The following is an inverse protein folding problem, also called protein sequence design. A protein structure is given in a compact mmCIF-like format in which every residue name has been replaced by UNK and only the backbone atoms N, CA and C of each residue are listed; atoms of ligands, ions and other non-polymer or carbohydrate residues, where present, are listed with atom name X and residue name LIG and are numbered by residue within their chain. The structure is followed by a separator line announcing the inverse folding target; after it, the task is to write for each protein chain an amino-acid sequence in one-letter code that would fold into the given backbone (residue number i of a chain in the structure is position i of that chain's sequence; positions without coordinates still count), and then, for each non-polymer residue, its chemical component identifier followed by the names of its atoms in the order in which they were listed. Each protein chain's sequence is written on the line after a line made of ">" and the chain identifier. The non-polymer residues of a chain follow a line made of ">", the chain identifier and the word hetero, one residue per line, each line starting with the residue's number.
data_IF_117498495366
#
_entry.id   IF_117498495366
#
_cell.length_a   1.000
_cell.length_b   1.000
_cell.length_c   1.000
_cell.angle_alpha   90.00
_cell.angle_beta   90.00
_cell.angle_gamma   90.00
#
_symmetry.space_group_name_H-M   'P 1'
#
loop_
_entity.id
_entity.type
_entity.pdbx_description
1 polymer ?
#
# COMPACT_ATOMS: atom_id res chain seq x y z
N UNK A 1 6.81 1.21 28.33
CA UNK A 1 6.84 2.04 26.80
C UNK A 1 7.54 3.32 26.70
N UNK A 2 8.31 3.45 25.70
CA UNK A 2 9.98 3.91 26.38
C UNK A 2 9.02 5.78 25.66
N UNK A 3 9.98 6.90 26.57
CA UNK A 3 9.50 8.17 26.04
C UNK A 3 10.04 8.66 24.68
N UNK A 4 11.35 7.94 23.75
CA UNK A 4 11.43 7.65 23.15
C UNK A 4 10.64 8.11 21.78
N UNK A 5 10.21 6.37 22.02
CA UNK A 5 8.98 5.74 21.06
C UNK A 5 7.78 6.93 21.20
N UNK A 6 7.36 7.34 22.21
CA UNK A 6 6.00 8.20 22.19
C UNK A 6 6.28 9.35 21.60
N UNK A 7 7.43 10.07 21.57
CA UNK A 7 7.86 11.16 21.11
C UNK A 7 7.75 11.25 19.64
N UNK A 8 8.60 9.93 18.98
CA UNK A 8 8.50 9.67 17.52
C UNK A 8 7.19 9.54 17.12
N UNK A 9 6.06 8.38 17.39
CA UNK A 9 4.95 8.60 17.59
C UNK A 9 3.96 10.03 17.22
N UNK A 10 4.12 11.18 18.42
CA UNK A 10 3.93 11.96 17.87
C UNK A 10 3.76 13.26 16.65
N UNK A 11 5.23 13.16 16.72
CA UNK A 11 5.78 13.80 15.07
C UNK A 11 4.83 13.07 13.98
N UNK A 12 5.20 11.80 14.17
CA UNK A 12 4.29 11.16 13.08
C UNK A 12 3.11 11.47 12.75
N UNK A 13 1.84 11.15 14.47
CA UNK A 13 0.86 12.06 14.23
C UNK A 13 0.11 13.85 13.32
N UNK A 14 1.41 14.32 14.18
CA UNK A 14 0.77 15.89 13.97
C UNK A 14 1.36 15.91 12.32
N UNK A 15 2.62 15.48 12.23
CA UNK A 15 2.67 15.69 11.04
C UNK A 15 1.45 15.09 9.96
N UNK A 16 1.29 13.50 10.32
CA UNK A 16 -0.14 13.49 9.39
C UNK A 16 -0.77 14.13 9.28
N UNK A 17 -1.87 14.29 10.19
CA UNK A 17 -2.95 15.75 9.66
C UNK A 17 -2.13 16.55 9.79
N UNK A 18 -1.51 17.69 9.31
CA UNK A 18 -0.57 18.17 8.19
C UNK A 18 -1.18 18.54 6.91
N UNK A 19 0.21 17.06 6.84
CA UNK A 19 0.26 16.34 5.35
C UNK A 19 -1.23 16.27 4.58
N UNK A 20 -2.33 15.98 5.74
CA UNK A 20 -3.64 15.50 5.31
C UNK A 20 -4.58 16.97 5.01
N UNK A 21 -3.89 17.77 5.92
CA UNK A 21 -4.62 18.95 5.87
C UNK A 21 -4.58 20.05 4.70
N UNK A 22 -3.12 20.23 4.34
CA UNK A 22 -2.17 21.21 4.17
C UNK A 22 -1.55 20.76 2.67
N UNK A 23 -1.45 19.41 2.45
CA UNK A 23 -0.78 18.63 1.75
C UNK A 23 0.82 18.78 1.97
N UNK A 24 1.53 17.57 1.42
CA UNK A 24 3.01 17.30 1.62
C UNK A 24 3.73 18.40 0.75
N UNK A 25 3.52 19.26 0.36
CA UNK A 25 4.25 20.05 -0.60
C UNK A 25 4.14 21.46 0.18
N UNK A 26 2.85 22.31 0.93
CA UNK A 26 2.83 23.03 1.40
C UNK A 26 2.43 22.87 3.20
N UNK A 27 3.62 21.46 3.76
CA UNK A 27 3.64 21.53 4.97
C UNK A 27 5.33 21.81 5.49
N UNK A 28 5.43 22.47 6.35
CA UNK A 28 6.99 22.86 6.58
C UNK A 28 7.22 22.23 7.78
N UNK A 29 8.32 22.05 8.21
CA UNK A 29 8.76 21.61 9.34
C UNK A 29 8.59 22.17 10.61
N UNK A 30 8.49 23.85 10.67
CA UNK A 30 7.99 24.84 11.61
C UNK A 30 6.77 24.21 11.66
N UNK A 31 6.08 24.21 10.83
CA UNK A 31 4.16 23.47 10.69
C UNK A 31 4.48 22.61 11.59
N UNK A 32 5.20 21.64 11.59
CA UNK A 32 5.00 20.28 12.58
C UNK A 32 5.09 20.77 14.23
N UNK A 33 6.47 21.37 14.16
CA UNK A 33 7.13 21.86 15.58
C UNK A 33 6.36 22.70 16.25
N UNK A 34 5.38 23.71 15.61
CA UNK A 34 4.16 23.92 16.41
C UNK A 34 3.09 23.53 16.33
N UNK A 35 2.94 22.44 15.56
CA UNK A 35 1.75 21.51 16.42
C UNK A 35 2.13 20.84 17.53
N UNK A 36 3.54 20.82 17.80
CA UNK A 36 3.86 19.86 18.75
C UNK A 36 4.39 20.30 20.66
N UNK A 37 3.81 20.64 21.16
CA UNK A 37 3.38 21.22 22.37
C UNK A 37 4.77 20.90 22.99
N UNK A 38 5.57 22.42 23.20
CA UNK A 38 7.03 21.94 24.03
C UNK A 38 8.16 21.53 23.20
N UNK A 39 8.15 20.81 21.85
CA UNK A 39 9.01 20.24 21.37
C UNK A 39 9.82 20.91 20.44
N UNK A 40 11.43 20.95 20.57
CA UNK A 40 12.00 22.10 20.14
C UNK A 40 12.87 21.69 18.81
N UNK A 41 12.94 22.37 17.45
CA UNK A 41 13.83 21.84 16.03
C UNK A 41 14.52 20.83 16.40
N UNK A 42 15.57 20.98 17.57
CA UNK A 42 16.57 20.05 17.61
C UNK A 42 16.25 18.87 17.86
N UNK A 43 14.97 19.00 19.06
CA UNK A 43 13.88 17.31 19.30
C UNK A 43 13.78 16.61 17.77
N UNK A 44 12.67 16.94 16.87
CA UNK A 44 12.51 16.75 15.82
C UNK A 44 14.14 16.54 14.64
N UNK A 45 14.69 16.84 14.84
CA UNK A 45 16.12 16.43 13.88
C UNK A 45 17.18 15.56 14.33
N UNK A 46 17.03 15.04 16.03
CA UNK A 46 17.09 13.91 16.43
C UNK A 46 16.54 12.47 16.20
N UNK A 47 15.13 12.71 15.51
CA UNK A 47 14.59 11.21 14.99
C UNK A 47 14.00 11.84 13.86
N UNK A 48 14.56 12.33 12.97
CA UNK A 48 14.18 12.82 11.38
C UNK A 48 15.50 13.39 10.86
N UNK A 49 15.99 13.37 9.73
CA UNK A 49 16.59 13.95 9.50
C UNK A 49 16.44 15.19 8.16
N UNK A 50 14.80 14.70 7.84
CA UNK A 50 14.52 15.81 6.79
C UNK A 50 13.12 15.59 7.08
N UNK A 51 11.83 16.36 5.91
CA UNK A 51 10.70 15.94 6.12
C UNK A 51 10.19 14.95 5.22
N UNK A 52 10.58 14.82 3.92
CA UNK A 52 10.57 13.57 3.45
C UNK A 52 11.12 11.92 4.64
N UNK A 53 11.86 12.45 5.17
CA UNK A 53 11.99 11.01 6.26
C UNK A 53 10.66 11.05 7.63
N UNK A 54 10.42 12.50 7.56
CA UNK A 54 9.15 12.06 8.43
C UNK A 54 7.30 11.75 7.91
N UNK A 55 7.37 12.07 6.22
CA UNK A 55 6.90 11.19 5.22
C UNK A 55 6.57 9.67 5.12
N UNK A 56 7.96 9.47 4.76
CA UNK A 56 8.57 7.85 4.53
C UNK A 56 7.72 7.21 6.32
N UNK A 57 7.80 7.80 7.24
CA UNK A 57 7.42 7.49 8.22
C UNK A 57 6.36 7.50 9.10
N UNK A 58 5.36 8.33 8.03
CA UNK A 58 4.12 8.57 8.06
C UNK A 58 3.22 7.48 7.14
N UNK A 59 3.54 6.96 5.88
CA UNK A 59 3.04 6.19 4.69
C UNK A 59 4.04 4.75 5.60
N UNK A 60 4.69 4.77 5.95
CA UNK A 60 4.89 2.88 6.71
C UNK A 60 4.15 2.43 7.68
N UNK A 61 3.43 3.80 8.54
CA UNK A 61 2.35 3.56 9.42
C UNK A 61 1.36 3.18 8.73
N UNK A 62 0.49 3.69 7.66
CA UNK A 62 -0.27 3.88 6.91
C UNK A 62 -0.47 2.64 6.41
N UNK A 63 0.87 1.64 6.00
CA UNK A 63 0.83 0.34 5.36
C UNK A 63 1.04 -0.55 6.48
N UNK A 64 1.56 -0.41 7.84
CA UNK A 64 1.70 -1.26 8.80
C UNK A 64 0.72 -1.63 9.42
N UNK A 65 -0.45 -0.63 8.98
CA UNK A 65 -2.41 -1.46 9.05
C UNK A 65 -2.53 -2.64 8.02
N UNK A 66 -2.08 -2.55 7.29
CA UNK A 66 -2.21 -3.62 6.09
C UNK A 66 -1.28 -5.26 6.44
N UNK A 67 -0.53 -4.46 6.78
CA UNK A 67 0.35 -6.03 6.93
C UNK A 67 -0.16 -6.84 8.04
N UNK A 68 -0.80 -6.26 9.01
CA UNK A 68 -1.72 -6.67 10.09
C UNK A 68 -2.37 -8.09 9.50
N UNK A 69 -3.81 -6.94 8.76
CA UNK A 69 -4.24 -8.11 7.92
C UNK A 69 -4.20 -8.75 7.31
N UNK A 70 -2.98 -8.77 6.22
CA UNK A 70 -2.43 -9.73 5.25
C UNK A 70 -1.99 -11.02 6.40
N UNK A 71 -1.03 -10.83 7.40
CA UNK A 71 -0.43 -11.48 8.40
C UNK A 71 -1.80 -12.60 8.65
N UNK A 72 -3.32 -11.77 9.55
CA UNK A 72 -3.96 -12.78 9.68
C UNK A 72 -4.51 -13.43 8.33
N UNK A 73 -4.89 -12.86 6.82
CA UNK A 73 -5.41 -13.78 5.76
C UNK A 73 -4.11 -15.13 5.49
N UNK A 74 -2.87 -15.03 5.45
CA UNK A 74 -2.27 -15.63 5.52
C UNK A 74 -2.17 -16.98 6.14
N UNK A 75 -2.73 -16.62 7.71
CA UNK A 75 -2.68 -17.84 8.86
C UNK A 75 -3.48 -18.19 8.57
N UNK A 76 -5.17 -17.40 7.73
CA UNK A 76 -6.26 -18.59 7.90
C UNK A 76 -6.25 -19.81 7.39
N UNK A 77 -6.71 -21.02 7.97
CA UNK A 77 -5.96 -22.28 7.64
C UNK A 77 -7.93 -22.80 6.90
N UNK A 78 -8.96 -21.90 6.65
CA UNK A 78 -9.97 -22.17 6.01
C UNK A 78 -9.93 -21.65 4.82
N UNK A 79 -9.17 -20.78 4.37
CA UNK A 79 -8.68 -20.37 2.72
C UNK A 79 -7.53 -21.03 2.05
N UNK A 80 -8.46 -21.24 1.36
CA UNK A 80 -6.91 -22.33 -0.22
C UNK A 80 -6.12 -20.68 -0.74
N UNK A 81 -5.12 -21.41 -1.32
CA UNK A 81 -4.65 -20.00 -1.88
C UNK A 81 -4.74 -18.70 -2.65
N UNK A 82 -5.46 -19.34 -3.66
CA UNK A 82 -6.37 -18.33 -4.38
C UNK A 82 -7.69 -17.65 -3.64
N UNK A 83 -8.14 -17.82 -2.83
CA UNK A 83 -8.88 -17.06 -1.74
C UNK A 83 -8.03 -16.20 -1.12
N UNK A 84 -6.89 -16.82 -0.77
CA UNK A 84 -5.83 -15.85 0.23
C UNK A 84 -6.02 -14.76 -0.97
N UNK A 85 -5.68 -14.65 -1.69
CA UNK A 85 -4.88 -13.71 -2.88
C UNK A 85 -5.84 -12.61 -3.10
N UNK A 86 -7.00 -13.34 -3.13
CA UNK A 86 -8.32 -12.67 -3.48
C UNK A 86 -8.69 -11.98 -2.19
N UNK A 87 -8.63 -12.29 -0.91
CA UNK A 87 -9.07 -11.42 0.47
C UNK A 87 -7.66 -10.34 0.47
N UNK A 88 -6.25 -10.83 0.29
CA UNK A 88 -5.44 -9.51 0.47
C UNK A 88 -5.82 -8.40 -0.87
N UNK A 89 -6.20 -8.47 -1.72
CA UNK A 89 -6.57 -7.41 -3.04
C UNK A 89 -7.85 -6.70 -2.35
N UNK A 90 -9.04 -7.48 -1.95
CA UNK A 90 -9.98 -7.03 -1.73
C UNK A 90 -9.85 -6.07 -0.27
N UNK A 91 -9.04 -6.69 0.68
CA UNK A 91 -8.47 -5.73 1.66
C UNK A 91 -8.17 -4.41 1.23
N UNK A 92 -6.96 -4.45 -0.06
CA UNK A 92 -6.31 -3.35 -0.41
C UNK A 92 -6.78 -2.24 -1.22
N UNK A 93 -8.17 -2.58 -1.95
CA UNK A 93 -9.28 -1.62 -2.37
C UNK A 93 -10.24 -1.17 -1.49
N UNK A 94 -10.91 -1.65 -0.34
CA UNK A 94 -11.48 -1.50 0.62
C UNK A 94 -10.92 -0.09 1.52
N UNK A 95 -10.03 0.28 1.56
CA UNK A 95 -8.92 0.44 2.67
C UNK A 95 -8.74 2.13 1.95
N UNK A 96 -9.20 2.98 3.41
CA UNK A 96 -8.95 4.36 3.14
C UNK A 96 -7.88 4.61 3.77
N UNK A 97 -6.75 4.03 3.63
CA UNK A 97 -5.13 4.56 3.57
C UNK A 97 -5.20 4.29 2.17
N UNK A 98 -5.56 3.82 1.02
CA UNK A 98 -4.95 4.83 -0.38
C UNK A 98 -5.35 5.99 -0.61
N UNK A 99 -7.25 6.20 0.02
CA UNK A 99 -7.37 7.50 -0.12
C UNK A 99 -6.48 8.50 0.88
N UNK A 100 -6.68 7.83 1.96
CA UNK A 100 -5.17 8.97 2.67
C UNK A 100 -4.10 9.53 1.80
N UNK A 101 -3.08 8.38 1.42
CA UNK A 101 -2.15 8.43 0.74
C UNK A 101 -2.59 9.26 -0.57
N UNK A 102 -3.61 9.09 -0.88
CA UNK A 102 -3.45 10.21 -2.12
C UNK A 102 -3.64 11.77 -1.69
N UNK A 103 -4.94 11.93 -0.64
CA UNK A 103 -4.51 13.24 -0.05
C UNK A 103 -3.68 13.74 0.26
N UNK A 104 -2.71 13.32 1.03
CA UNK A 104 -1.29 13.85 1.51
C UNK A 104 -0.43 14.12 0.41
N UNK A 105 -0.22 13.13 -0.63
CA UNK A 105 0.51 13.48 -2.12
C UNK A 105 -0.03 12.83 -2.77
N UNK A 106 -1.17 13.75 -3.91
CA UNK A 106 -1.40 13.46 -4.98
C UNK A 106 -0.87 12.84 -6.26
N UNK A 107 0.63 12.87 -6.48
CA UNK A 107 1.59 12.79 -7.09
C UNK A 107 2.87 11.45 -6.66
N UNK A 108 2.56 10.44 -6.95
CA UNK A 108 3.90 9.89 -6.15
C UNK A 108 5.32 9.87 -6.93
N UNK A 109 4.86 10.36 -8.47
CA UNK A 109 6.28 10.47 -9.43
C UNK A 109 7.18 11.74 -8.75
N UNK A 110 6.40 12.77 -8.37
CA UNK A 110 7.00 13.80 -7.77
C UNK A 110 7.97 13.60 -6.73
N UNK A 111 7.81 12.79 -6.45
CA UNK A 111 9.02 12.06 -5.19
C UNK A 111 10.03 11.07 -5.32
N UNK A 112 11.30 11.34 -5.97
CA UNK A 112 11.83 9.96 -6.63
C UNK A 112 12.40 9.46 -5.68
N UNK A 113 12.40 10.08 -3.98
CA UNK A 113 12.56 8.91 -3.10
C UNK A 113 11.72 8.17 -2.58
N UNK A 114 10.40 8.60 -2.33
CA UNK A 114 9.21 8.16 -2.27
C UNK A 114 8.96 6.63 -2.88
N UNK A 115 9.09 6.99 -4.37
CA UNK A 115 8.80 6.23 -5.26
C UNK A 115 9.96 5.29 -5.31
N UNK A 116 11.19 5.46 -5.12
CA UNK A 116 12.61 4.16 -4.75
C UNK A 116 11.81 3.29 -3.69
N UNK A 117 11.55 3.90 -2.27
CA UNK A 117 10.72 2.94 -1.05
C UNK A 117 9.67 2.05 -1.31
N UNK A 118 8.57 3.12 -2.33
CA UNK A 118 7.77 2.30 -2.58
C UNK A 118 8.33 0.70 -3.47
N UNK A 119 8.44 1.17 -4.70
CA UNK A 119 9.20 -0.10 -5.59
C UNK A 119 10.31 -1.29 -4.81
N UNK A 120 11.23 -1.11 -3.13
CA UNK A 120 11.72 -1.51 -2.29
C UNK A 120 10.82 -2.06 -1.75
N UNK A 121 9.70 -1.81 -1.22
CA UNK A 121 8.74 -2.74 -0.56
C UNK A 121 8.34 -3.76 -1.14
N UNK A 122 7.71 -3.23 -2.39
CA UNK A 122 7.00 -3.97 -3.39
C UNK A 122 8.29 -5.33 -3.34
N UNK A 123 8.96 -4.82 -4.16
CA UNK A 123 10.69 -6.43 -4.06
C UNK A 123 10.51 -6.79 -3.40
N UNK A 124 10.87 -6.37 -1.83
CA UNK A 124 11.31 -6.97 -0.65
C UNK A 124 10.48 -7.26 0.46
N UNK A 125 9.50 -6.93 0.46
CA UNK A 125 8.39 -7.17 1.03
C UNK A 125 7.11 -7.66 0.72
N UNK A 126 6.35 -7.09 -0.06
CA UNK A 126 5.37 -7.34 -0.58
C UNK A 126 5.68 -8.50 -1.29
N UNK A 127 6.01 -8.74 -2.14
CA UNK A 127 6.13 -9.84 -3.34
C UNK A 127 7.01 -11.20 -1.99
N UNK A 128 8.08 -11.26 -1.74
CA UNK A 128 8.67 -12.38 -0.80
C UNK A 128 7.72 -12.82 -0.07
N UNK A 129 7.28 -11.81 1.26
CA UNK A 129 6.45 -12.27 2.11
C UNK A 129 5.13 -12.58 2.24
N UNK A 130 4.08 -12.18 1.01
CA UNK A 130 2.66 -12.28 1.16
C UNK A 130 2.35 -12.91 -0.16
N UNK A 131 2.66 -12.17 -1.34
CA UNK A 131 2.44 -12.98 -3.02
C UNK A 131 2.51 -14.25 -3.52
N UNK A 132 3.92 -14.03 -3.42
CA UNK A 132 5.00 -15.35 -3.62
C UNK A 132 4.34 -17.05 -2.49
N UNK A 133 4.13 -16.86 -1.20
CA UNK A 133 4.11 -17.96 -0.70
C UNK A 133 2.63 -18.25 -0.49
N UNK A 134 1.60 -17.57 -1.15
CA UNK A 134 0.27 -17.62 -1.16
C UNK A 134 0.20 -18.20 -2.80
N UNK A 135 0.90 -17.84 -3.74
CA UNK A 135 0.96 -18.40 -4.75
C UNK A 135 1.71 -20.44 -4.41
N UNK A 136 2.37 -20.05 -4.46
CA UNK A 136 3.36 -21.50 -3.73
C UNK A 136 2.14 -22.43 -2.62
N UNK A 137 1.54 -21.65 -1.93
CA UNK A 137 0.03 -22.60 -1.03
C UNK A 137 -0.77 -23.08 -2.31
N UNK A 138 -0.77 -22.19 -3.22
CA UNK A 138 -2.23 -22.43 -4.26
C UNK A 138 -1.60 -23.05 -5.25
N UNK A 139 -0.54 -23.14 -6.03
CA UNK A 139 -0.52 -24.33 -6.00
C UNK A 139 -0.66 -25.41 -5.51
N UNK A 140 -0.07 -26.10 -4.27
CA UNK A 140 0.16 -26.80 -3.53
C UNK A 140 -1.34 -27.40 -3.30
N UNK A 141 -1.95 -26.79 -2.82
CA UNK A 141 -3.79 -27.19 -3.14
C UNK A 141 -4.51 -27.51 -4.13
N UNK A 142 -3.81 -26.88 -5.18
CA UNK A 142 -4.39 -26.90 -6.05
C UNK A 142 -5.54 -25.84 -6.78
N UNK A 143 -5.93 -24.55 -6.29
CA UNK A 143 -6.44 -23.47 -6.66
C UNK A 143 -5.86 -22.56 -7.51
N UNK A 144 -4.43 -22.45 -7.37
CA UNK A 144 -3.52 -21.74 -8.33
C UNK A 144 -2.75 -22.72 -9.32
N UNK A 145 -3.12 -22.25 -10.74
CA UNK A 145 -2.30 -23.00 -11.73
C UNK A 145 -1.44 -22.36 -12.88
N UNK A 146 0.10 -22.77 -12.15
CA UNK A 146 1.20 -22.08 -12.93
C UNK A 146 2.46 -22.68 -12.93
N UNK A 147 3.30 -22.45 -13.88
CA UNK A 147 4.12 -23.40 -13.26
C UNK A 147 5.47 -22.41 -13.55
N UNK A 148 5.15 -21.30 -13.39
CA UNK A 148 6.33 -19.99 -12.83
C UNK A 148 5.65 -19.15 -11.74
N UNK A 149 5.56 -19.82 -10.32
CA UNK A 149 5.02 -18.62 -9.34
C UNK A 149 5.68 -17.88 -8.89
N UNK A 150 7.02 -17.62 -9.34
CA UNK A 150 7.86 -16.41 -9.35
C UNK A 150 7.40 -15.18 -10.45
N UNK A 151 7.34 -15.34 -11.53
CA UNK A 151 6.97 -14.22 -12.52
C UNK A 151 5.65 -13.72 -12.15
N UNK A 152 4.79 -15.22 -11.89
CA UNK A 152 3.19 -14.82 -11.69
C UNK A 152 3.01 -13.77 -10.47
N UNK A 153 3.97 -14.27 -9.43
CA UNK A 153 4.14 -13.00 -8.25
C UNK A 153 4.54 -11.59 -8.33
N UNK A 154 5.55 -11.62 -9.19
CA UNK A 154 5.89 -10.29 -9.84
C UNK A 154 4.95 -9.52 -11.02
N UNK A 155 4.67 -10.37 -12.03
CA UNK A 155 3.38 -9.84 -12.69
C UNK A 155 1.93 -9.26 -11.91
N UNK A 156 1.61 -10.02 -10.85
CA UNK A 156 0.19 -9.55 -9.88
C UNK A 156 1.01 -8.51 -9.19
N UNK A 157 2.30 -8.31 -8.55
CA UNK A 157 2.55 -7.57 -7.97
C UNK A 157 2.56 -5.98 -8.63
N UNK A 158 3.22 -6.11 -9.86
CA UNK A 158 3.42 -4.95 -10.17
C UNK A 158 2.31 -3.90 -11.04
N UNK A 159 1.36 -5.17 -11.63
CA UNK A 159 -0.32 -5.07 -11.86
C UNK A 159 -0.87 -4.41 -10.60
N UNK A 160 -0.77 -4.82 -9.64
CA UNK A 160 -1.91 -4.32 -8.32
C UNK A 160 -1.13 -2.56 -7.88
N UNK A 161 -0.10 -3.10 -7.90
CA UNK A 161 0.69 -1.70 -6.93
C UNK A 161 0.90 -0.45 -8.25
N UNK A 162 1.42 -1.31 -9.17
CA UNK A 162 1.86 0.47 -9.75
C UNK A 162 0.64 0.56 -11.74
N UNK A 163 0.14 -0.47 -12.67
CA UNK A 163 -0.89 -0.24 -13.18
C UNK A 163 -1.85 -0.02 -12.63
N UNK A 164 -2.84 -0.63 -11.66
CA UNK A 164 -4.18 0.07 -11.44
C UNK A 164 -3.73 1.01 -10.48
N UNK A 165 -2.28 1.42 -9.84
CA UNK A 165 -1.87 2.62 -8.44
C UNK A 165 -2.58 4.09 -9.09
N UNK A 166 -3.60 5.06 -8.71
CA UNK A 166 -3.89 6.20 -9.72
C UNK A 166 -3.12 7.01 -8.91
N UNK A 167 -2.06 6.63 -8.32
CA UNK A 167 -0.81 7.91 -7.79
C UNK A 167 0.36 7.53 -9.11
N UNK A 168 0.62 6.64 -9.71
CA UNK A 168 1.39 6.62 -10.90
C UNK A 168 1.08 6.72 -11.99
N UNK A 169 -0.14 5.89 -12.17
CA UNK A 169 -1.00 5.89 -13.89
C UNK A 169 -2.49 6.63 -13.49
N UNK A 170 -2.59 7.78 -13.48
CA UNK A 170 -3.85 8.66 -13.21
C UNK A 170 -4.20 9.06 -14.80
N UNK A 171 -4.98 8.41 -15.16
CA UNK A 171 -5.75 8.85 -16.52
C UNK A 171 -7.17 8.76 -16.28
N UNK A 172 -8.04 10.38 -16.74
CA UNK A 172 -9.48 10.48 -16.16
C UNK A 172 -9.83 9.53 -17.58
N UNK A 173 -9.28 9.20 -18.72
CA UNK A 173 -10.38 8.27 -19.74
C UNK A 173 -10.17 6.98 -19.99
N UNK A 174 -9.57 6.34 -18.90
CA UNK A 174 -9.12 4.59 -18.45
C UNK A 174 -10.52 4.33 -16.98
N UNK A 175 -10.90 4.05 -17.14
CA UNK A 175 -12.01 3.32 -15.96
C UNK A 175 -11.22 2.17 -15.04
N UNK A 176 -10.87 2.20 -14.11
CA UNK A 176 -10.61 1.22 -13.12
C UNK A 176 -11.06 -0.15 -13.49
N UNK A 177 -12.29 0.01 -13.07
CA UNK A 177 -12.96 -1.40 -13.35
C UNK A 177 -12.31 -1.84 -14.56
N UNK A 178 -12.65 -1.34 -15.82
CA UNK A 178 -11.88 -1.86 -17.06
C UNK A 178 -10.62 -2.63 -16.54
N UNK A 179 -9.61 -2.04 -16.23
CA UNK A 179 -8.41 -2.39 -16.03
C UNK A 179 -8.72 -3.57 -14.97
N UNK A 180 -9.36 -3.84 -14.02
CA UNK A 180 -9.42 -5.10 -12.90
C UNK A 180 -10.23 -6.59 -13.58
N UNK A 181 -10.96 -5.96 -14.91
CA UNK A 181 -11.51 -7.12 -15.49
C UNK A 181 -10.24 -7.81 -16.78
N UNK A 182 -9.76 -6.75 -17.31
CA UNK A 182 -8.12 -7.23 -17.76
C UNK A 182 -7.37 -8.12 -16.86
N UNK A 183 -7.16 -7.32 -16.17
CA UNK A 183 -6.28 -8.45 -15.36
C UNK A 183 -7.15 -9.77 -14.89
N UNK A 184 -8.75 -10.05 -14.17
CA UNK A 184 -9.30 -11.27 -14.47
C UNK A 184 -9.17 -12.11 -15.88
N UNK A 185 -9.10 -11.52 -16.52
CA UNK A 185 -9.24 -12.15 -18.25
C UNK A 185 -7.64 -12.77 -18.10
N UNK A 186 -6.59 -12.16 -17.74
CA UNK A 186 -5.32 -12.49 -18.42
C UNK A 186 -4.99 -13.37 -17.06
N UNK A 187 -5.42 -13.56 -15.89
CA UNK A 187 -5.13 -14.64 -14.89
C UNK A 187 -6.09 -15.74 -15.02
N UNK A 188 -7.36 -15.73 -15.55
CA UNK A 188 -8.27 -17.07 -16.14
C UNK A 188 -7.82 -18.19 -16.35
N UNK A 189 -6.65 -18.58 -16.91
CA UNK A 189 -5.61 -19.19 -17.28
C UNK A 189 -5.02 -20.47 -16.00
N UNK A 190 -4.62 -19.38 -15.27
CA UNK A 190 -4.07 -19.39 -14.34
C UNK A 190 -4.94 -20.08 -12.97
N UNK A 191 -6.25 -19.92 -13.21
CA UNK A 191 -7.38 -20.37 -12.30
C UNK A 191 -7.25 -19.23 -10.88
N UNK A 192 -7.24 -17.95 -11.05
CA UNK A 192 -7.28 -16.96 -10.25
C UNK A 192 -8.33 -15.50 -10.92
N UNK A 193 -9.14 -15.44 -10.02
CA UNK A 193 -9.91 -14.39 -10.14
C UNK A 193 -9.86 -13.11 -9.32
N UNK A 194 -8.78 -12.02 -9.04
CA UNK A 194 -7.91 -11.24 -8.27
C UNK A 194 -9.42 -10.25 -7.53
N UNK A 195 -10.70 -9.67 -8.39
CA UNK A 195 -11.49 -8.96 -8.29
C UNK A 195 -12.60 -10.03 -8.18
N UNK A 196 -13.45 -9.91 -7.72
CA UNK A 196 -14.73 -10.38 -7.37
C UNK A 196 -16.19 -9.50 -8.16
N UNK A 197 -17.05 -9.51 -8.56
CA UNK A 197 -18.06 -8.70 -9.66
C UNK A 197 -18.60 -7.69 -8.63
N UNK A 198 -18.58 -8.25 -7.36
CA UNK A 198 -18.79 -6.76 -6.52
C UNK A 198 -18.11 -5.68 -6.19
N UNK A 199 -16.59 -5.90 -6.20
CA UNK A 199 -15.82 -5.07 -6.19
C UNK A 199 -15.57 -4.34 -7.33
N UNK A 200 -16.00 -5.05 -8.38
CA UNK A 200 -15.87 -4.27 -9.93
C UNK A 200 -16.66 -3.38 -9.91
N UNK A 201 -18.25 -3.65 -9.73
CA UNK A 201 -19.36 -2.53 -9.34
C UNK A 201 -19.25 -1.68 -8.79
N UNK A 202 -18.45 -1.67 -7.03
CA UNK A 202 -18.80 -0.67 -6.30
C UNK A 202 -17.62 0.48 -7.46
N UNK A 203 -16.41 0.14 -7.58
CA UNK A 203 -15.21 0.78 -8.24
C UNK A 203 -15.90 1.80 -9.79
N UNK A 204 -16.65 0.84 -10.37
CA UNK A 204 -17.42 1.53 -11.71
C UNK A 204 -18.61 2.90 -11.22
N UNK A 205 -18.88 2.55 -9.93
CA UNK A 205 -20.15 3.48 -8.77
C UNK A 205 -19.66 4.54 -8.65
N UNK A 206 -18.10 4.58 -8.55
CA UNK A 206 -17.56 6.05 -7.52
C UNK A 206 -16.90 6.97 -8.66
#
# INVERSE_FOLDING_TARGET
>A
MNDKENTKTKIINVARELFLTKGYEETRISDIIDGLDGLTKGAIYHYFQSKEDIFDSVITEIGNKNIQIFDEIKKDKKLNGAEKLIKIVESSFGNENMKTIKDMSPNLLDNPKLLAAFFAEIRDITIPQYIQPIINEGIADGSIKTKYPDETSEMIAILLNVWLNPLILQNDHVKLSNKMEIINIMFEKFNIKLFGDELINKVETQ
#
